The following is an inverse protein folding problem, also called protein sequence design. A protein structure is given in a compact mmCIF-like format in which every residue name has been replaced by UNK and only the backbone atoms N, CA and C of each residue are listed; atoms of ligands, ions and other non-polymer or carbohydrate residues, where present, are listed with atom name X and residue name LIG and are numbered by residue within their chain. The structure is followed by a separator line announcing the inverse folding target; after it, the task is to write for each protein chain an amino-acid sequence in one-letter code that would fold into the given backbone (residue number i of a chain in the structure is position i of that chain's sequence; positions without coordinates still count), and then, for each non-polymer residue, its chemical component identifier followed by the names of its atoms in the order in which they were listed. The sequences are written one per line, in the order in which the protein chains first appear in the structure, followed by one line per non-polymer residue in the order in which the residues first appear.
data_IF_216585094369
#
_entry.id   IF_216585094369
#
_cell.length_a   1.000
_cell.length_b   1.000
_cell.length_c   1.000
_cell.angle_alpha   90.00
_cell.angle_beta   90.00
_cell.angle_gamma   90.00
#
_symmetry.space_group_name_H-M   'P 1'
#
loop_
_entity.id
_entity.type
_entity.pdbx_description
1 polymer ?
#
# COMPACT_ATOMS: atom_id res chain seq x y z
N UNK A 1 22.46 6.45 -3.60
CA UNK A 1 21.66 7.48 -3.49
C UNK A 1 20.68 7.02 -4.00
N UNK A 2 19.44 7.10 -3.87
CA UNK A 2 17.98 6.09 -4.18
C UNK A 2 17.61 6.54 -5.49
N UNK A 3 17.98 6.04 -6.50
CA UNK A 3 17.59 6.38 -7.86
C UNK A 3 15.83 6.25 -8.52
N UNK A 4 15.73 7.30 -8.89
CA UNK A 4 14.00 7.55 -9.13
C UNK A 4 13.98 7.24 -10.30
N UNK A 5 13.16 6.70 -10.92
CA UNK A 5 12.71 6.50 -12.54
C UNK A 5 11.06 6.66 -13.05
N UNK A 6 10.39 6.72 -13.67
CA UNK A 6 8.97 6.99 -13.83
C UNK A 6 8.27 6.57 -15.39
N UNK A 7 7.55 5.52 -15.25
CA UNK A 7 7.72 4.41 -16.54
C UNK A 7 5.76 4.93 -16.36
N UNK A 8 5.20 5.00 -17.94
CA UNK A 8 3.64 4.75 -18.03
C UNK A 8 3.27 3.12 -18.28
N UNK A 9 2.56 2.76 -17.18
CA UNK A 9 2.18 1.25 -17.64
C UNK A 9 1.12 1.11 -18.59
N UNK A 10 -0.29 1.79 -18.30
CA UNK A 10 -1.31 1.67 -18.49
C UNK A 10 -1.96 3.51 -19.14
N UNK A 11 -2.31 3.31 -19.85
CA UNK A 11 -3.87 4.45 -20.18
C UNK A 11 -4.77 4.57 -20.64
N UNK A 12 -5.97 5.30 -19.89
CA UNK A 12 -6.86 5.15 -19.83
C UNK A 12 -7.46 6.30 -19.88
N UNK A 13 -8.30 6.53 -21.32
CA UNK A 13 -8.32 7.68 -22.33
C UNK A 13 -7.60 8.94 -22.30
N UNK A 14 -7.66 9.88 -21.58
CA UNK A 14 -6.30 10.72 -21.70
C UNK A 14 -5.45 10.78 -19.94
N UNK A 15 -5.61 9.78 -19.16
CA UNK A 15 -5.25 9.04 -18.35
C UNK A 15 -4.24 8.22 -17.99
N UNK A 16 -3.03 8.72 -17.75
CA UNK A 16 -1.38 7.78 -18.23
C UNK A 16 -1.51 7.55 -16.33
N UNK A 17 -1.63 5.89 -16.00
CA UNK A 17 -1.39 5.38 -15.09
C UNK A 17 0.04 5.19 -15.72
N UNK A 18 0.97 5.88 -14.15
CA UNK A 18 2.45 5.48 -14.37
C UNK A 18 2.70 4.64 -12.58
N UNK A 19 4.39 3.87 -13.01
CA UNK A 19 5.17 3.43 -11.72
C UNK A 19 6.33 4.01 -11.75
N UNK A 20 6.51 4.42 -10.74
CA UNK A 20 7.88 5.23 -9.72
C UNK A 20 8.77 3.59 -9.67
N UNK A 21 9.99 3.68 -10.28
CA UNK A 21 10.99 2.68 -9.71
C UNK A 21 11.80 3.37 -8.95
N UNK A 22 12.11 3.39 -7.92
CA UNK A 22 13.04 3.16 -7.03
C UNK A 22 14.62 1.89 -6.44
N UNK A 23 15.22 2.58 -7.04
CA UNK A 23 16.89 1.72 -7.16
C UNK A 23 17.37 1.50 -6.26
N UNK A 24 17.79 0.62 -5.53
CA UNK A 24 19.42 1.08 -4.78
C UNK A 24 20.46 0.85 -5.72
N UNK A 25 21.67 1.59 -4.79
CA UNK A 25 22.53 1.43 -5.57
C UNK A 25 22.61 0.09 -6.41
N UNK A 26 23.70 0.20 -7.22
CA UNK A 26 23.77 -1.11 -8.48
C UNK A 26 24.69 -1.85 -7.45
N UNK A 27 24.91 -2.94 -7.68
CA UNK A 27 25.50 -4.06 -6.59
C UNK A 27 26.54 -4.79 -7.82
N UNK A 28 27.44 -6.10 -7.30
CA UNK A 28 27.81 -6.85 -8.26
C UNK A 28 27.01 -8.14 -8.66
N UNK A 29 26.12 -8.22 -7.60
CA UNK A 29 24.79 -8.94 -7.32
C UNK A 29 23.67 -8.76 -8.39
N UNK A 30 23.46 -9.36 -9.16
CA UNK A 30 21.54 -8.92 -9.79
C UNK A 30 20.98 -9.00 -8.23
N UNK A 31 20.42 -8.33 -8.28
CA UNK A 31 18.91 -7.95 -7.78
C UNK A 31 17.89 -9.23 -7.64
N UNK A 32 17.31 -9.76 -6.83
CA UNK A 32 16.55 -11.01 -6.60
C UNK A 32 15.22 -11.27 -5.71
N UNK A 33 14.84 -10.09 -5.40
CA UNK A 33 13.99 -9.49 -4.91
C UNK A 33 13.12 -8.15 -4.91
N UNK A 34 12.04 -7.89 -5.20
CA UNK A 34 11.48 -6.62 -5.44
C UNK A 34 10.34 -6.30 -4.84
N UNK A 35 9.75 -5.45 -4.56
CA UNK A 35 8.82 -5.05 -4.04
C UNK A 35 7.73 -3.85 -4.82
N UNK A 36 6.43 -4.53 -5.18
CA UNK A 36 5.36 -3.83 -5.72
C UNK A 36 4.19 -2.78 -4.68
N UNK A 37 4.56 -1.61 -4.58
CA UNK A 37 4.06 -0.88 -3.54
C UNK A 37 2.88 -0.33 -3.85
N UNK A 38 1.43 -0.22 -3.25
CA UNK A 38 0.14 0.30 -3.38
C UNK A 38 0.53 1.56 -2.17
N UNK A 39 -0.17 2.71 -2.68
CA UNK A 39 -0.42 3.74 -1.77
C UNK A 39 -1.63 3.28 -0.88
N UNK A 40 -1.85 4.17 0.20
CA UNK A 40 -2.84 4.30 0.99
C UNK A 40 -4.08 5.53 0.04
N UNK A 41 -4.29 6.07 1.66
CA UNK A 41 -5.58 7.19 0.45
C UNK A 41 -6.98 7.08 0.68
N UNK A 42 -7.51 5.62 1.23
CA UNK A 42 -8.55 5.48 1.16
C UNK A 42 -9.39 4.80 -0.02
N UNK A 43 -8.53 5.05 -1.08
CA UNK A 43 -8.87 4.43 -2.29
C UNK A 43 -9.46 5.89 -3.33
N UNK A 44 -9.32 6.73 -2.38
CA UNK A 44 -10.17 8.20 -3.29
C UNK A 44 -9.32 9.20 -3.33
N UNK A 45 -7.98 9.59 -2.79
CA UNK A 45 -6.98 10.05 -2.90
C UNK A 45 -5.56 9.72 -2.96
N UNK A 46 -4.64 10.74 -3.37
CA UNK A 46 -3.18 10.09 -3.72
C UNK A 46 -2.90 9.42 -4.53
N UNK A 47 -1.37 9.13 -4.90
CA UNK A 47 -0.81 8.45 -6.06
C UNK A 47 0.62 8.27 -6.01
N UNK A 48 1.40 7.31 -6.95
CA UNK A 48 1.98 5.88 -6.18
C UNK A 48 3.24 7.12 -5.32
N UNK A 49 3.31 8.32 -4.99
CA UNK A 49 4.59 9.68 -4.52
C UNK A 49 3.89 9.09 -3.16
N UNK A 50 2.97 9.00 -2.37
CA UNK A 50 2.58 8.38 -1.13
C UNK A 50 3.57 7.55 -0.72
N UNK A 51 4.49 7.83 -0.44
CA UNK A 51 5.56 6.29 0.11
C UNK A 51 5.63 6.63 1.91
N UNK A 52 5.63 5.61 2.62
CA UNK A 52 6.55 6.26 4.28
C UNK A 52 7.96 5.85 3.62
N UNK A 53 8.07 6.57 4.59
CA UNK A 53 10.02 6.64 4.67
C UNK A 53 10.52 5.44 4.58
N UNK A 54 10.61 4.94 5.90
CA UNK A 54 10.48 3.75 6.40
C UNK A 54 11.17 2.40 5.64
N UNK A 55 9.86 2.36 4.40
CA UNK A 55 9.30 1.34 3.79
C UNK A 55 10.36 1.45 2.50
N UNK A 56 10.55 2.60 1.98
CA UNK A 56 11.92 3.00 1.25
C UNK A 56 13.40 2.64 1.90
N UNK A 57 13.30 2.89 2.83
CA UNK A 57 14.45 2.89 3.28
C UNK A 57 15.06 1.65 3.45
N UNK A 58 14.02 0.86 4.18
CA UNK A 58 13.91 -0.77 4.41
C UNK A 58 14.24 -1.56 3.26
N UNK A 59 13.92 -1.42 2.18
CA UNK A 59 14.27 -1.82 0.63
C UNK A 59 15.44 -1.47 0.28
N UNK A 60 16.06 -0.38 0.36
CA UNK A 60 16.90 0.61 -0.63
C UNK A 60 18.27 -0.44 0.56
N UNK A 61 18.04 -0.55 1.83
CA UNK A 61 19.04 -1.39 3.02
C UNK A 61 19.01 -2.58 2.82
N UNK A 62 18.22 -3.31 2.03
CA UNK A 62 18.08 -4.67 1.80
C UNK A 62 18.83 -4.91 0.08
N UNK A 63 19.01 -4.38 -0.63
CA UNK A 63 19.08 -3.96 -1.91
C UNK A 63 17.81 -4.27 -2.96
N UNK A 64 16.38 -4.25 -2.42
CA UNK A 64 15.46 -4.42 -2.79
C UNK A 64 14.68 -3.33 -3.38
N UNK A 65 14.71 -2.97 -4.73
CA UNK A 65 14.31 -2.48 -6.07
C UNK A 65 12.55 -2.47 -5.56
N UNK A 66 11.80 -1.14 -5.27
CA UNK A 66 10.95 -0.92 -5.14
C UNK A 66 10.04 -0.05 -6.12
N UNK A 67 8.96 -0.41 -6.77
CA UNK A 67 7.75 -0.01 -7.58
C UNK A 67 6.42 0.63 -6.87
N UNK A 68 6.55 1.85 -7.18
CA UNK A 68 5.26 2.16 -6.29
C UNK A 68 4.36 2.78 -7.86
N UNK A 69 2.59 2.06 -7.57
CA UNK A 69 2.20 1.98 -8.70
C UNK A 69 1.02 2.71 -8.24
N UNK A 70 0.62 3.72 -9.61
CA UNK A 70 -1.14 4.07 -9.95
C UNK A 70 -2.33 3.57 -9.81
N UNK A 71 -3.21 3.69 -9.34
CA UNK A 71 -4.32 3.40 -9.67
C UNK A 71 -5.12 4.19 -9.89
N UNK A 72 -6.32 3.99 -10.61
CA UNK A 72 -7.61 4.94 -10.95
C UNK A 72 -8.24 5.30 -9.65
N UNK A 73 -9.12 6.59 -9.04
CA UNK A 73 -9.74 6.52 -7.94
C UNK A 73 -11.32 6.46 -7.65
N UNK A 74 -11.45 6.20 -6.82
CA UNK A 74 -13.22 6.48 -6.30
C UNK A 74 -13.25 7.51 -6.28
N UNK A 75 -14.60 8.08 -6.35
CA UNK A 75 -16.00 7.05 -7.00
C UNK A 75 -16.10 7.22 -8.46
N UNK A 76 -14.87 8.05 -9.34
CA UNK A 76 -14.76 7.79 -10.70
C UNK A 76 -14.85 6.42 -11.37
N UNK A 77 -13.70 5.46 -10.74
CA UNK A 77 -13.39 4.40 -10.89
C UNK A 77 -14.16 3.22 -10.06
N UNK A 78 -14.64 1.93 -10.65
CA UNK A 78 -15.10 1.08 -9.59
C UNK A 78 -14.09 0.16 -9.33
N UNK A 79 -14.24 -0.91 -7.84
CA UNK A 79 -13.58 -1.97 -7.75
C UNK A 79 -13.01 -2.71 -8.95
N UNK A 80 -13.63 -3.04 -9.87
CA UNK A 80 -13.16 -3.51 -10.57
C UNK A 80 -12.09 -2.78 -11.63
N UNK A 81 -12.47 -1.65 -12.00
CA UNK A 81 -11.37 -1.12 -12.64
C UNK A 81 -9.95 -0.66 -11.70
N UNK A 82 -9.79 -0.78 -10.38
CA UNK A 82 -8.68 -0.65 -9.41
C UNK A 82 -8.39 -2.02 -9.53
N UNK A 83 -8.84 -3.08 -9.51
CA UNK A 83 -8.23 -4.41 -9.68
C UNK A 83 -7.40 -4.77 -10.93
N UNK A 84 -8.18 -4.14 -12.22
CA UNK A 84 -7.14 -4.10 -13.46
C UNK A 84 -5.91 -3.67 -13.21
N UNK A 85 -6.37 -2.22 -13.03
CA UNK A 85 -4.86 -1.36 -12.93
C UNK A 85 -3.90 -1.99 -12.18
N UNK A 86 -3.98 -2.38 -10.97
CA UNK A 86 -3.19 -3.19 -9.96
C UNK A 86 -2.80 -4.52 -11.31
N UNK A 87 -3.15 -5.32 -11.46
CA UNK A 87 -3.03 -6.40 -12.16
C UNK A 87 -1.85 -5.71 -13.51
N UNK A 88 -2.32 -5.04 -14.06
CA UNK A 88 -1.56 -4.73 -15.17
C UNK A 88 -0.47 -4.09 -14.69
N UNK A 89 -0.02 -2.82 -13.61
CA UNK A 89 1.17 -2.48 -13.05
C UNK A 89 2.18 -3.55 -12.53
N UNK A 90 1.33 -4.83 -11.95
CA UNK A 90 1.83 -6.05 -11.66
C UNK A 90 2.75 -7.08 -12.94
N UNK A 91 1.83 -7.15 -13.98
CA UNK A 91 2.18 -6.91 -15.04
C UNK A 91 3.30 -6.74 -15.50
N UNK A 92 3.46 -5.52 -16.15
CA UNK A 92 4.26 -4.25 -16.42
C UNK A 92 5.59 -4.22 -15.42
N UNK A 93 5.41 -4.31 -14.35
CA UNK A 93 6.69 -4.43 -13.78
C UNK A 93 7.22 -5.57 -13.56
N UNK A 94 6.85 -7.01 -13.79
CA UNK A 94 6.99 -8.47 -14.17
C UNK A 94 7.73 -8.23 -15.65
N UNK A 95 7.20 -7.94 -16.64
CA UNK A 95 7.65 -8.11 -17.68
C UNK A 95 8.36 -7.06 -18.21
N UNK A 96 8.51 -5.95 -17.91
CA UNK A 96 9.14 -4.71 -18.70
C UNK A 96 10.32 -4.64 -17.83
N UNK A 97 10.23 -4.34 -16.18
CA UNK A 97 11.28 -3.46 -15.23
C UNK A 97 12.14 -4.66 -15.03
N UNK A 98 11.81 -5.87 -14.78
CA UNK A 98 12.37 -6.77 -13.80
C UNK A 98 13.34 -7.16 -14.89
N UNK A 99 12.76 -7.38 -15.94
CA UNK A 99 14.06 -7.82 -17.06
C UNK A 99 14.71 -7.28 -17.82
N UNK A 100 15.19 -6.16 -16.99
CA UNK A 100 16.19 -5.62 -17.64
C UNK A 100 17.39 -5.81 -17.05
N UNK A 101 18.64 -5.89 -17.56
CA UNK A 101 20.09 -5.69 -16.76
C UNK A 101 20.11 -5.08 -15.47
N UNK A 102 20.51 -6.70 -14.61
CA UNK A 102 20.76 -6.41 -12.91
C UNK A 102 19.31 -6.63 -11.92
N UNK A 103 18.66 -8.05 -12.54
CA UNK A 103 17.93 -8.51 -11.90
C UNK A 103 18.26 -9.87 -12.60
N UNK A 104 17.37 -10.64 -11.26
CA UNK A 104 17.50 -12.03 -11.80
C UNK A 104 16.63 -12.50 -12.32
N UNK A 105 16.73 -13.52 -12.88
CA UNK A 105 15.62 -14.37 -14.17
C UNK A 105 14.12 -14.51 -12.72
N UNK A 106 14.18 -15.01 -11.76
CA UNK A 106 13.44 -15.75 -11.24
C UNK A 106 13.17 -14.85 -9.96
N UNK A 107 13.00 -13.48 -9.84
CA UNK A 107 13.06 -12.34 -8.91
C UNK A 107 11.44 -12.79 -7.91
N UNK A 108 11.61 -12.62 -6.70
CA UNK A 108 10.71 -12.82 -5.97
C UNK A 108 10.33 -11.77 -5.94
N UNK A 109 9.11 -11.49 -6.17
CA UNK A 109 7.90 -9.31 -5.93
C UNK A 109 7.79 -9.85 -4.37
N UNK A 110 7.56 -8.79 -3.56
CA UNK A 110 6.81 -9.20 -2.37
C UNK A 110 5.61 -7.96 -2.62
N UNK A 111 4.32 -8.41 -2.52
CA UNK A 111 3.12 -7.40 -2.48
C UNK A 111 3.22 -6.47 -1.64
N UNK A 112 3.40 -5.06 -1.75
CA UNK A 112 3.49 -4.48 -0.13
C UNK A 112 1.84 -2.93 -0.59
N UNK A 113 1.39 -2.88 0.64
CA UNK A 113 0.63 -1.20 0.85
C UNK A 113 0.57 -0.81 2.05
N UNK A 114 -0.17 -0.23 2.47
CA UNK A 114 -0.88 0.72 3.73
C UNK A 114 -2.10 1.12 3.67
N UNK A 115 -2.73 0.75 4.27
CA UNK A 115 -4.19 0.98 4.58
C UNK A 115 -4.94 0.83 3.05
N UNK A 116 -5.97 1.86 2.57
CA UNK A 116 -6.53 1.27 1.31
C UNK A 116 -5.72 0.23 0.22
N UNK A 117 -4.44 0.61 0.04
CA UNK A 117 -3.17 -0.23 -0.81
C UNK A 117 -2.84 -1.18 -0.45
N UNK A 118 -2.88 -2.04 0.84
CA UNK A 118 -2.94 -2.94 1.42
C UNK A 118 -4.32 -3.87 1.13
N UNK A 119 -5.73 -2.99 1.26
CA UNK A 119 -7.01 -3.42 0.86
C UNK A 119 -6.45 -3.95 -0.87
N UNK A 120 -6.18 -3.17 -1.52
CA UNK A 120 -5.84 -3.24 -2.57
C UNK A 120 -5.06 -4.77 -3.48
N UNK A 121 -4.21 -4.86 -2.34
CA UNK A 121 -3.20 -6.36 -2.30
C UNK A 121 -3.85 -7.11 -1.88
N UNK A 122 -4.74 -7.19 -0.71
CA UNK A 122 -5.89 -8.46 -0.49
C UNK A 122 -6.97 -8.91 -1.32
N UNK A 123 -6.96 -7.84 -2.63
CA UNK A 123 -7.84 -8.06 -3.77
C UNK A 123 -6.95 -8.25 -4.72
N UNK A 124 -6.03 -7.98 -4.88
CA UNK A 124 -5.76 -8.27 -6.33
C UNK A 124 -5.05 -9.74 -6.11
N UNK A 125 -4.25 -10.14 -5.37
CA UNK A 125 -3.29 -11.45 -4.76
C UNK A 125 -3.93 -12.26 -5.35
N UNK A 126 -5.21 -12.93 -5.66
CA UNK A 126 -5.71 -14.14 -6.21
C UNK A 126 -5.39 -13.71 -7.54
N UNK A 127 -5.70 -12.58 -8.39
CA UNK A 127 -5.68 -12.85 -9.68
C UNK A 127 -4.01 -12.24 -10.12
N UNK A 128 -3.15 -12.23 -9.38
CA UNK A 128 -1.61 -12.08 -10.11
C UNK A 128 -1.14 -13.72 -10.56
N UNK A 129 -0.62 -13.45 -11.69
CA UNK A 129 0.09 -14.61 -12.26
C UNK A 129 1.32 -14.47 -12.98
N UNK A 130 2.90 -14.94 -11.89
CA UNK A 130 2.40 -15.82 -11.13
C UNK A 130 2.75 -14.89 -10.00
N UNK A 131 2.01 -15.97 -9.14
CA UNK A 131 1.04 -14.98 -7.55
C UNK A 131 3.24 -14.34 -6.77
N UNK A 132 2.75 -13.18 -6.34
CA UNK A 132 3.96 -12.53 -5.01
C UNK A 132 4.02 -13.67 -4.45
N UNK A 133 5.40 -13.66 -4.03
CA UNK A 133 5.97 -14.57 -2.56
C UNK A 133 5.25 -14.32 -1.30
N UNK A 134 4.96 -13.26 -0.64
CA UNK A 134 4.42 -13.12 0.19
C UNK A 134 3.32 -11.48 -0.20
N UNK A 135 2.24 -11.14 0.92
CA UNK A 135 1.35 -10.01 0.94
C UNK A 135 2.73 -9.70 2.38
N UNK A 136 2.59 -8.16 2.19
CA UNK A 136 3.33 -7.32 3.36
C UNK A 136 2.38 -5.93 3.56
N UNK A 137 1.16 -5.91 4.94
CA UNK A 137 -0.06 -5.02 4.31
C UNK A 137 0.30 -4.01 5.74
N UNK A 138 0.15 -3.18 5.86
CA UNK A 138 -0.34 -2.21 7.17
C UNK A 138 -1.38 -1.71 7.15
N UNK A 139 -1.49 -1.89 8.41
CA UNK A 139 -3.48 -1.24 8.80
C UNK A 139 -4.28 -1.43 7.55
N UNK A 140 -4.84 -2.55 7.41
CA UNK A 140 -6.18 -2.49 6.13
C UNK A 140 -6.99 -3.17 6.79
N UNK A 141 -8.44 -3.50 6.06
CA UNK A 141 -9.29 -4.54 6.21
C UNK A 141 -8.82 -5.22 5.47
N UNK A 142 -8.72 -6.69 5.43
CA UNK A 142 -8.83 -7.43 3.73
C UNK A 142 -10.00 -7.45 3.21
N UNK A 143 -11.43 -7.51 3.98
CA UNK A 143 -12.86 -7.42 3.40
C UNK A 143 -13.03 -5.59 3.69
N UNK A 144 -14.04 -5.34 2.75
CA UNK A 144 -15.30 -3.91 2.93
C UNK A 144 -16.51 -4.88 3.44
N UNK A 145 -16.28 -6.31 3.07
CA UNK A 145 -17.92 -6.69 3.79
C UNK A 145 -17.98 -7.13 5.03
N UNK A 146 -17.29 -6.91 5.87
CA UNK A 146 -17.40 -6.21 7.09
C UNK A 146 -18.79 -5.20 8.08
N UNK A 147 -19.10 -5.99 9.17
CA UNK A 147 -20.26 -4.96 9.38
C UNK A 147 -19.35 -3.64 9.79
N UNK A 148 -18.81 -3.59 10.08
CA UNK A 148 -18.37 -2.07 10.27
C UNK A 148 -17.97 -0.87 9.12
N UNK A 149 -18.38 -1.21 7.89
CA UNK A 149 -18.55 -0.81 6.64
C UNK A 149 -20.04 -0.67 6.20
N UNK A 150 -20.84 -0.89 6.85
CA UNK A 150 -22.14 -1.59 6.96
C UNK A 150 -23.03 -0.75 8.43
N UNK A 151 -22.60 -0.13 9.25
CA UNK A 151 -22.78 0.30 10.35
C UNK A 151 -22.98 1.47 10.36
N UNK A 152 -23.19 2.39 9.37
CA UNK A 152 -23.05 3.61 9.02
C UNK A 152 -22.39 4.90 10.03
N UNK A 153 -20.75 4.06 10.34
CA UNK A 153 -19.86 4.51 11.31
C UNK A 153 -19.53 5.88 10.76
N UNK A 154 -19.21 6.93 11.93
CA UNK A 154 -18.59 8.28 11.43
C UNK A 154 -17.11 7.96 12.28
N UNK A 155 -15.90 8.47 11.00
CA UNK A 155 -14.55 8.34 11.60
C UNK A 155 -14.27 10.17 11.98
N UNK A 156 -14.05 10.56 13.16
CA UNK A 156 -13.48 11.50 13.38
C UNK A 156 -15.15 12.03 13.78
N UNK A 157 -14.80 13.60 14.36
CA UNK A 157 -15.67 14.13 15.34
C UNK A 157 -17.33 14.39 15.29
N UNK A 158 -17.29 14.13 13.48
CA UNK A 158 -18.52 14.69 13.44
C UNK A 158 -19.06 14.26 12.04
N UNK A 159 -20.20 14.11 11.68
CA UNK A 159 -20.76 13.37 10.38
C UNK A 159 -20.31 13.93 9.00
N UNK A 160 -19.61 13.52 7.89
CA UNK A 160 -19.46 14.74 7.01
C UNK A 160 -21.01 14.89 5.81
N UNK A 161 -20.75 15.87 5.40
CA UNK A 161 -21.68 16.24 4.15
C UNK A 161 -21.57 16.08 2.81
N UNK A 162 -22.42 15.37 2.04
CA UNK A 162 -22.19 14.93 0.55
C UNK A 162 -21.98 16.07 -0.10
N UNK A 163 -22.10 17.35 0.14
CA UNK A 163 -22.28 18.42 -0.39
C UNK A 163 -20.43 18.80 -0.73
N UNK A 164 -19.76 18.84 0.51
CA UNK A 164 -18.40 18.55 0.35
C UNK A 164 -17.74 18.04 -0.59
N UNK A 165 -18.20 17.11 -1.09
CA UNK A 165 -17.31 15.91 -2.38
C UNK A 165 -18.25 16.16 -3.41
N UNK A 166 -19.13 17.07 -4.31
CA UNK A 166 -20.01 17.17 -5.35
C UNK A 166 -19.07 17.26 -6.51
N UNK A 167 -18.19 18.12 -6.28
CA UNK A 167 -17.50 17.78 -7.38
C UNK A 167 -16.76 16.43 -7.39
N UNK A 168 -16.06 15.85 -6.73
CA UNK A 168 -15.98 14.39 -7.14
C UNK A 168 -16.54 13.61 -7.75
N UNK A 169 -17.83 13.24 -7.53
CA UNK A 169 -18.98 12.67 -8.39
C UNK A 169 -18.86 12.61 -9.96
N UNK A 170 -18.70 14.38 -10.21
CA UNK A 170 -18.78 14.72 -11.56
C UNK A 170 -17.62 15.13 -12.53
N UNK A 171 -16.55 14.82 -11.48
CA UNK A 171 -15.34 14.96 -12.23
C UNK A 171 -14.47 13.75 -13.14
N UNK A 172 -13.45 14.21 -13.96
CA UNK A 172 -13.06 13.25 -14.58
C UNK A 172 -12.06 11.92 -13.68
N UNK A 173 -12.07 10.61 -14.15
CA UNK A 173 -11.11 10.23 -13.72
C UNK A 173 -9.67 10.37 -13.47
N UNK A 174 -8.88 9.88 -12.56
CA UNK A 174 -7.77 10.44 -12.20
C UNK A 174 -7.19 9.88 -10.62
N UNK A 175 -5.99 10.21 -10.87
CA UNK A 175 -4.65 9.59 -10.01
C UNK A 175 -4.88 10.79 -9.19
N UNK A 176 -4.57 10.76 -7.87
CA UNK A 176 -4.60 12.52 -6.96
C UNK A 176 -3.36 12.62 -6.74
N UNK A 177 -2.96 13.85 -7.13
CA UNK A 177 -1.35 13.95 -6.62
C UNK A 177 -1.28 14.25 -5.50
N UNK A 178 -0.10 13.36 -5.20
CA UNK A 178 0.49 13.72 -3.78
C UNK A 178 0.96 15.08 -3.57
N UNK A 179 -0.16 15.40 -2.18
CA UNK A 179 0.78 16.94 -1.85
C UNK A 179 2.05 17.33 -1.23
N UNK A 180 2.49 18.24 -1.67
CA UNK A 180 4.06 18.79 -1.52
C UNK A 180 4.14 19.02 0.30
N UNK A 181 5.04 18.04 0.79
CA UNK A 181 4.90 18.40 2.16
C UNK A 181 3.72 17.93 2.97
N UNK A 182 3.41 17.29 2.25
CA UNK A 182 3.03 15.98 3.52
C UNK A 182 4.60 14.69 4.09
N UNK A 183 4.64 14.50 5.51
CA UNK A 183 5.66 13.67 6.15
C UNK A 183 5.83 12.02 5.40
N UNK A 184 6.41 11.86 4.01
CA UNK A 184 6.66 11.08 2.92
C UNK A 184 8.17 10.83 3.12
N UNK A 185 8.18 10.49 2.33
CA UNK A 185 9.46 10.20 1.57
C UNK A 185 10.04 11.23 0.74
N UNK A 186 11.15 11.89 0.74
CA UNK A 186 11.81 12.85 0.06
C UNK A 186 13.13 11.74 -0.20
N UNK A 187 13.66 11.80 -1.32
CA UNK A 187 14.80 11.24 -1.55
C UNK A 187 16.01 11.86 -1.19
N UNK A 188 15.96 13.35 -1.26
CA UNK A 188 16.99 14.16 -0.31
C UNK A 188 16.85 13.94 1.24
N UNK A 189 16.06 12.68 2.02
CA UNK A 189 16.20 12.68 3.50
C UNK A 189 16.76 11.54 3.60
N UNK A 190 17.40 10.84 2.84
CA UNK A 190 18.73 9.84 2.97
C UNK A 190 20.00 10.33 2.36
N UNK A 191 20.90 9.74 3.32
CA UNK A 191 22.32 9.49 3.13
C UNK A 191 22.84 8.64 1.73
N UNK A 192 24.40 8.47 1.12
CA UNK A 192 24.09 7.96 0.05
C UNK A 192 23.92 6.27 0.44
N UNK A 193 24.36 5.92 2.04
CA UNK A 193 24.24 4.94 2.99
C UNK A 193 23.13 4.81 3.62
N UNK A 194 22.18 5.37 2.89
CA UNK A 194 20.30 5.42 3.26
C UNK A 194 20.33 5.43 4.81
N UNK A 195 20.94 5.40 5.29
CA UNK A 195 21.12 6.55 6.90
C UNK A 195 20.31 7.71 6.89
N UNK A 196 19.21 7.92 7.39
CA UNK A 196 18.65 9.44 7.81
C UNK A 196 19.66 10.37 7.96
N UNK A 197 19.29 11.57 6.56
CA UNK A 197 20.04 12.73 6.86
C UNK A 197 19.94 13.50 7.57
N UNK A 198 20.44 13.96 8.97
CA UNK A 198 20.58 15.07 9.78
C UNK A 198 20.08 16.37 9.44
N UNK A 199 20.87 16.74 8.04
CA UNK A 199 20.73 17.81 8.16
C UNK A 199 19.59 18.51 7.34
N UNK A 200 18.72 17.11 7.06
CA UNK A 200 17.69 17.14 6.06
C UNK A 200 15.78 17.40 6.66
N UNK A 201 15.34 18.67 6.45
CA UNK A 201 14.30 19.01 7.15
C UNK A 201 13.05 18.89 6.63
N UNK A 202 11.62 18.51 6.75
CA UNK A 202 10.97 18.14 5.93
C UNK A 202 9.82 19.83 5.76
N UNK A 203 9.55 19.74 4.48
CA UNK A 203 8.93 20.79 4.37
C UNK A 203 7.79 20.94 4.69
N UNK A 204 7.48 22.53 5.25
CA UNK A 204 5.96 22.43 5.71
C UNK A 204 4.96 22.10 4.48
N UNK A 205 4.36 21.54 5.19
CA UNK A 205 2.98 20.99 4.51
C UNK A 205 1.93 22.11 3.59
N UNK A 206 2.07 21.78 2.23
CA UNK A 206 1.21 22.47 1.30
C UNK A 206 -0.45 22.45 1.32
N UNK A 207 -1.00 23.04 0.59
CA UNK A 207 -2.37 23.10 0.58
C UNK A 207 -3.05 21.75 0.26
N UNK A 208 -3.79 20.72 1.27
CA UNK A 208 -4.22 19.87 1.38
C UNK A 208 -5.61 19.80 0.70
N UNK A 209 -5.73 19.01 -0.89
CA UNK A 209 -7.48 18.71 -0.88
C UNK A 209 -7.95 17.98 -0.38
N UNK A 210 -9.08 18.25 0.51
CA UNK A 210 -9.78 17.37 1.67
C UNK A 210 -10.13 16.11 0.80
N UNK A 211 -9.87 15.54 -0.29
CA UNK A 211 -10.27 14.51 -0.97
C UNK A 211 -10.47 13.10 -0.35
N UNK A 212 -9.12 13.23 0.84
CA UNK A 212 -9.32 11.75 1.94
C UNK A 212 -10.27 11.62 2.56
N UNK A 213 -10.74 12.94 2.90
CA UNK A 213 -12.28 12.68 3.72
C UNK A 213 -13.37 12.31 3.26
N UNK A 214 -13.38 12.20 1.68
CA UNK A 214 -14.31 11.38 1.32
C UNK A 214 -14.55 9.70 1.04
N UNK A 215 -13.58 9.26 1.83
CA UNK A 215 -13.50 7.85 2.36
C UNK A 215 -14.10 7.69 4.05
N UNK A 216 -14.10 8.77 4.51
CA UNK A 216 -14.61 8.67 5.56
C UNK A 216 -16.21 8.62 5.08
N UNK A 217 -16.91 9.54 4.26
CA UNK A 217 -18.34 9.80 4.07
C UNK A 217 -18.89 8.45 3.28
N UNK A 218 -17.71 7.94 2.50
CA UNK A 218 -18.00 6.23 1.98
C UNK A 218 -18.09 5.49 3.05
N UNK A 219 -17.42 5.46 3.85
CA UNK A 219 -17.56 4.50 4.87
C UNK A 219 -19.06 4.81 6.10
N UNK A 220 -19.20 5.96 5.98
CA UNK A 220 -20.86 6.86 6.64
C UNK A 220 -21.78 6.70 6.28
N UNK A 221 -21.50 6.19 5.10
CA UNK A 221 -22.86 6.44 4.16
C UNK A 221 -22.71 5.06 3.39
N UNK A 222 -22.30 4.03 4.33
CA UNK A 222 -22.16 2.07 3.84
C UNK A 222 -22.19 2.07 2.07
N UNK A 223 -20.98 2.84 1.67
CA UNK A 223 -20.92 2.95 0.04
C UNK A 223 -19.90 1.48 -0.26
N UNK A 224 -19.03 1.74 0.58
CA UNK A 224 -17.68 0.48 0.23
C UNK A 224 -18.37 -0.71 -0.08
N UNK A 225 -19.30 -1.71 1.02
CA UNK A 225 -19.79 -2.88 0.09
C UNK A 225 -20.15 -2.73 -1.22
N UNK A 226 -20.86 -1.83 -1.14
CA UNK A 226 -21.85 -1.71 -2.68
C UNK A 226 -21.04 -1.53 -3.70
N UNK A 227 -19.48 -0.74 -3.96
CA UNK A 227 -18.53 -0.43 -4.57
C UNK A 227 -17.87 -1.51 -5.06
N UNK A 228 -17.32 -2.60 -3.78
CA UNK A 228 -16.63 -3.48 -4.04
C UNK A 228 -17.27 -5.00 -4.35
N UNK A 229 -18.64 -4.99 -4.27
CA UNK A 229 -19.41 -6.15 -4.43
C UNK A 229 -18.87 -7.25 -5.65
N UNK A 230 -18.27 -6.21 -6.74
CA UNK A 230 -18.59 -7.19 -7.77
C UNK A 230 -16.18 -7.98 -7.80
N UNK A 231 -16.00 -7.90 -6.79
CA UNK A 231 -13.93 -7.91 -6.81
C UNK A 231 -13.91 -8.23 -5.29
N UNK A 232 -14.44 -7.79 -4.08
CA UNK A 232 -14.46 -8.07 -2.55
C UNK A 232 -15.38 -9.34 -2.62
N UNK A 233 -14.50 -10.30 -2.21
CA UNK A 233 -15.60 -11.93 -1.91
C UNK A 233 -15.76 -12.01 -0.53
N UNK A 234 -15.24 -11.06 0.31
CA UNK A 234 -15.96 -11.10 2.18
C UNK A 234 -15.23 -12.28 2.58
N UNK A 235 -15.85 -11.61 3.95
CA UNK A 235 -14.91 -13.07 4.98
C UNK A 235 -15.16 -14.46 4.29
N UNK A 236 -16.50 -15.42 4.13
CA UNK A 236 -17.05 -16.41 3.61
C UNK A 236 -15.76 -16.77 2.28
N UNK A 237 -15.38 -16.59 1.55
CA UNK A 237 -14.47 -16.60 1.00
C UNK A 237 -13.74 -17.45 1.03
N UNK A 238 -13.49 -18.42 0.15
CA UNK A 238 -12.00 -19.18 0.33
C UNK A 238 -11.08 -18.69 -0.82
N UNK A 239 -11.12 -17.35 -1.08
CA UNK A 239 -9.89 -16.42 -1.65
C UNK A 239 -9.20 -15.92 -0.15
N UNK A 240 -9.92 -15.82 1.02
CA UNK A 240 -9.76 -14.91 2.21
C UNK A 240 -8.97 -16.03 2.79
N UNK A 241 -9.17 -17.65 3.15
CA UNK A 241 -8.79 -18.59 3.49
C UNK A 241 -7.48 -19.45 3.06
N UNK A 242 -6.66 -20.03 3.66
CA UNK A 242 -5.38 -20.64 2.54
C UNK A 242 -5.22 -19.07 2.10
N UNK A 243 -4.98 -17.76 2.42
CA UNK A 243 -4.32 -16.71 1.77
C UNK A 243 -2.94 -16.83 1.03
N UNK A 244 -2.42 -17.66 1.80
CA UNK A 244 -0.94 -17.76 1.94
C UNK A 244 -0.39 -16.93 2.65
N UNK A 245 1.04 -16.84 2.16
CA UNK A 245 2.05 -16.46 3.37
C UNK A 245 1.82 -14.19 3.34
N UNK A 246 1.41 -14.00 4.35
CA UNK A 246 1.15 -12.36 4.68
C UNK A 246 1.87 -12.00 6.20
N UNK A 247 2.56 -11.02 5.89
CA UNK A 247 2.75 -9.99 6.94
C UNK A 247 2.15 -9.42 7.36
N UNK A 248 1.60 -8.89 8.72
CA UNK A 248 0.49 -7.36 9.07
C UNK A 248 1.55 -6.76 9.83
N UNK A 249 1.02 -5.58 10.43
CA UNK A 249 1.47 -4.45 10.94
C UNK A 249 0.17 -3.67 11.16
N UNK A 250 0.01 -3.73 12.42
CA UNK A 250 -1.46 -3.09 12.72
C UNK A 250 -1.23 -2.27 14.09
N UNK A 251 -1.81 -1.22 14.18
CA UNK A 251 -1.73 -0.51 15.58
C UNK A 251 -3.04 -0.87 16.26
N UNK A 252 -3.15 -0.69 17.28
CA UNK A 252 -4.40 -1.90 18.17
C UNK A 252 -5.61 -0.78 18.53
N UNK A 253 -4.93 0.52 18.64
CA UNK A 253 -5.54 1.78 18.70
C UNK A 253 -6.35 2.68 17.05
N UNK A 254 -5.89 1.69 15.88
CA UNK A 254 -6.63 2.47 14.51
C UNK A 254 -8.51 2.74 15.21
N UNK A 255 -8.40 3.89 14.79
CA UNK A 255 -9.77 4.61 14.58
C UNK A 255 -10.53 4.31 13.45
N UNK A 256 -9.96 4.37 12.15
CA UNK A 256 -10.00 4.67 10.80
C UNK A 256 -10.27 3.05 10.79
N UNK A 257 -9.32 1.89 10.66
CA UNK A 257 -9.33 0.77 10.22
C UNK A 257 -9.55 -0.01 11.58
N UNK A 258 -10.66 -0.78 12.16
CA UNK A 258 -10.62 -1.42 13.39
C UNK A 258 -9.78 -3.03 13.08
N UNK A 259 -9.05 -2.56 14.33
CA UNK A 259 -7.10 -3.54 14.81
C UNK A 259 -7.85 -5.19 14.55
N UNK A 260 -9.39 -5.16 15.31
CA UNK A 260 -10.34 -6.33 15.13
C UNK A 260 -9.97 -7.44 13.37
N UNK A 261 -10.15 -6.44 12.88
CA UNK A 261 -9.98 -6.94 11.41
C UNK A 261 -8.64 -7.79 11.05
N UNK A 262 -7.35 -7.10 11.20
CA UNK A 262 -6.67 -8.52 11.49
C UNK A 262 -6.43 -9.70 12.56
N UNK A 263 -6.85 -9.09 13.04
CA UNK A 263 -7.19 -10.28 14.50
C UNK A 263 -7.55 -11.53 13.83
N UNK A 264 -9.04 -11.21 13.20
CA UNK A 264 -9.90 -12.03 12.06
C UNK A 264 -9.41 -12.94 11.26
N UNK A 265 -8.29 -11.58 10.65
CA UNK A 265 -7.93 -12.37 9.42
C UNK A 265 -6.52 -13.54 9.71
N UNK A 266 -5.87 -13.55 10.68
CA UNK A 266 -5.48 -14.29 11.25
C UNK A 266 -5.96 -15.75 11.29
N UNK A 267 -7.10 -15.56 12.53
CA UNK A 267 -7.86 -16.37 12.95
C UNK A 267 -8.13 -17.24 11.81
N UNK A 268 -8.64 -17.04 10.50
CA UNK A 268 -9.11 -17.98 9.50
C UNK A 268 -7.91 -18.30 8.77
N UNK A 269 -6.83 -17.49 8.83
CA UNK A 269 -5.61 -18.49 8.39
C UNK A 269 -4.85 -19.55 8.79
N UNK A 270 -3.55 -20.09 8.42
CA UNK A 270 -3.15 -20.63 9.45
C UNK A 270 -1.71 -19.82 10.19
N UNK A 271 -1.37 -19.72 11.86
CA UNK A 271 -0.65 -18.91 11.84
C UNK A 271 0.53 -19.09 11.37
N UNK A 272 1.10 -19.99 10.98
CA UNK A 272 3.18 -20.13 10.58
C UNK A 272 2.17 -19.09 8.56
N UNK A 273 1.53 -19.41 8.23
CA UNK A 273 1.31 -18.46 6.86
C UNK A 273 1.12 -17.01 7.53
N UNK A 274 0.03 -16.32 8.09
CA UNK A 274 0.16 -15.32 8.68
C UNK A 274 0.20 -14.68 9.53
N UNK A 275 1.11 -13.65 9.70
CA UNK A 275 2.12 -13.02 10.78
C UNK A 275 1.34 -11.98 11.27
N UNK A 276 0.82 -11.25 12.32
CA UNK A 276 0.39 -10.00 12.80
C UNK A 276 1.58 -9.32 13.84
N UNK A 277 1.65 -8.50 13.50
CA UNK A 277 2.41 -7.78 14.17
C UNK A 277 2.31 -6.51 14.61
N UNK A 278 2.03 -6.21 16.60
CA UNK A 278 1.17 -5.33 16.79
C UNK A 278 1.41 -4.25 17.17
N UNK A 279 1.14 -3.09 16.84
CA UNK A 279 1.61 -1.96 17.21
C UNK A 279 0.87 -1.36 18.54
N UNK A 280 1.37 -1.38 19.31
CA UNK A 280 0.61 -0.88 20.85
C UNK A 280 0.38 0.34 21.19
N UNK A 281 -0.77 0.83 21.16
CA UNK A 281 -0.76 2.13 21.35
C UNK A 281 -0.66 3.10 20.14
N UNK A 282 -0.67 2.48 18.89
CA UNK A 282 -0.48 3.22 17.57
C UNK A 282 -1.88 3.51 16.96
N UNK A 283 -2.16 4.17 16.40
CA UNK A 283 -3.02 4.87 15.42
C UNK A 283 -2.88 4.79 14.33
N UNK A 284 -4.10 4.84 13.24
CA UNK A 284 -3.69 4.85 12.13
C UNK A 284 -2.71 5.40 11.40
N UNK A 285 -1.73 4.75 10.69
CA UNK A 285 -0.72 5.55 10.01
C UNK A 285 0.54 6.38 10.43
N UNK A 286 0.54 5.90 12.45
CA UNK A 286 1.07 6.36 12.82
C UNK A 286 3.16 6.26 12.29
N UNK A 287 2.75 5.32 11.11
CA UNK A 287 4.81 5.26 10.89
C UNK A 287 5.02 5.88 9.49
N UNK A 288 4.05 6.34 8.69
CA UNK A 288 3.78 7.01 7.44
C UNK A 288 5.66 8.02 8.06
N UNK A 289 5.72 9.02 8.56
CA UNK A 289 6.71 9.93 8.83
C UNK A 289 8.04 9.44 9.32
N UNK A 290 8.18 8.45 9.95
CA UNK A 290 9.38 7.53 10.65
C UNK A 290 10.56 7.16 9.52
N UNK A 291 11.38 7.29 10.77
CA UNK A 291 12.64 6.99 9.58
C UNK A 291 13.10 5.29 10.87
N UNK A 292 13.93 4.59 9.67
CA UNK A 292 14.03 2.91 10.47
C UNK A 292 15.04 3.69 11.91
N UNK A 293 15.52 3.31 13.04
CA UNK A 293 15.55 3.46 14.07
C UNK A 293 14.97 4.34 14.76
N UNK A 294 13.76 4.70 14.71
CA UNK A 294 12.97 5.45 15.34
C UNK A 294 12.30 4.26 16.14
N UNK A 295 12.29 4.68 17.66
CA UNK A 295 11.69 3.51 18.66
C UNK A 295 10.92 3.35 18.31
N UNK A 296 9.58 4.24 17.71
CA UNK A 296 8.18 3.74 17.26
C UNK A 296 8.00 3.15 16.17
N UNK A 297 9.29 2.43 15.53
CA UNK A 297 9.41 1.38 14.46
C UNK A 297 9.63 0.12 14.80
N UNK A 298 9.98 0.15 16.49
CA UNK A 298 10.34 -1.12 16.72
C UNK A 298 9.80 -2.57 16.48
N UNK A 299 8.66 -2.50 16.27
CA UNK A 299 7.86 -3.69 16.07
C UNK A 299 7.87 -3.72 14.32
N UNK A 300 7.68 -2.90 13.85
CA UNK A 300 7.87 -2.37 12.24
C UNK A 300 9.25 -2.78 11.71
N UNK A 301 9.64 -3.03 12.49
CA UNK A 301 11.54 -3.93 11.98
C UNK A 301 11.35 -5.53 12.27
N UNK A 302 11.03 -5.99 13.63
CA UNK A 302 10.56 -6.81 13.58
C UNK A 302 9.51 -7.69 12.69
N UNK A 303 8.49 -6.77 12.08
CA UNK A 303 8.03 -7.47 10.48
C UNK A 303 8.92 -7.50 9.39
N UNK A 304 9.76 -6.42 9.17
CA UNK A 304 10.75 -6.76 7.85
C UNK A 304 11.71 -7.56 8.21
N UNK A 305 12.24 -8.02 9.73
CA UNK A 305 13.06 -9.45 10.18
C UNK A 305 11.98 -10.79 9.75
N UNK A 306 10.95 -10.82 10.00
CA UNK A 306 10.42 -11.90 9.89
C UNK A 306 9.68 -11.58 7.84
N UNK A 307 9.51 -10.65 7.19
CA UNK A 307 9.74 -10.75 6.05
C UNK A 307 11.09 -11.08 5.32
N UNK A 308 12.10 -10.84 5.87
CA UNK A 308 13.48 -11.27 5.51
C UNK A 308 13.25 -12.84 4.90
N UNK A 309 12.79 -13.70 6.37
CA UNK A 309 12.89 -15.26 5.98
C UNK A 309 11.74 -16.20 5.49
N UNK A 310 10.57 -14.82 5.42
CA UNK A 310 9.61 -15.64 4.06
C UNK A 310 10.02 -15.37 2.81
N UNK A 311 10.71 -14.28 2.15
CA UNK A 311 12.03 -14.03 1.06
C UNK A 311 12.55 -14.90 1.09
N UNK A 312 13.39 -15.15 2.02
CA UNK A 312 14.39 -16.71 1.89
C UNK A 312 14.22 -17.54 1.46
N UNK A 313 13.06 -18.34 2.01
CA UNK A 313 12.61 -19.84 1.80
C UNK A 313 11.60 -19.93 1.08
N UNK A 314 10.65 -18.54 0.53
CA UNK A 314 10.59 -18.40 -0.78
C UNK A 314 11.15 -19.61 -2.02
N UNK A 315 10.53 -20.36 -2.75
CA UNK A 315 11.07 -20.91 -3.43
C UNK A 315 10.87 -19.79 -5.07
N UNK A 316 11.56 -19.58 -5.72
CA UNK A 316 11.70 -18.81 -7.11
C UNK A 316 11.41 -19.55 -8.25
#
# INVERSE_FOLDING_TARGET
MVSKTTHVFKNVDNLDLKVDAYLPTASEKPWSTAVLYLHGGGLVAFDRELLPTHVVQSCMIRGWPLFSADYRLMPQASGRDMLEDVVAAYDFVRTELLTKPGFEENIKIVLMGASAGSYLSFIAKPHLQPPPVTVFSYYAPPTCHDPFYSSNKVIGPSPYSKSQFERYFEGPVTVGPTPLGLPIFDAASLLPDYSRDPKWIQAPPGDIDDRSSLYYWLVQENKLPEMWADVDPGWESSALKDFGKTIIVHGDVDEVVPYYMSEKFVSINNSEDVQLFTAVGKNHAWDVPLFLGDPELDVVEEAWRALDKVVAEAKG
#
